data_IF_750530143191
#
_entry.id   IF_750530143191
#
_cell.length_a   1.000
_cell.length_b   1.000
_cell.length_c   1.000
_cell.angle_alpha   90.00
_cell.angle_beta   90.00
_cell.angle_gamma   90.00
#
_symmetry.space_group_name_H-M   'P 1'
#
loop_
_entity.id
_entity.type
_entity.pdbx_description
1 polymer ?
#
# COMPACT_ATOMS: atom_id res chain seq x y z
N UNK A 1 -21.66 5.13 -1.52
CA UNK A 1 -21.85 6.60 -2.30
C UNK A 1 -20.65 6.97 -3.80
N UNK A 2 -20.71 7.12 -5.04
CA UNK A 2 -19.80 6.74 -5.70
C UNK A 2 -19.75 8.49 -6.20
N UNK A 3 -18.38 8.96 -6.13
CA UNK A 3 -17.90 10.72 -6.37
C UNK A 3 -17.70 10.52 -7.91
N UNK A 4 -18.49 11.56 -8.38
CA UNK A 4 -18.19 12.46 -9.77
C UNK A 4 -16.93 13.02 -10.01
N UNK A 5 -15.38 12.70 -10.72
CA UNK A 5 -14.28 14.01 -10.95
C UNK A 5 -14.61 13.83 -12.38
N UNK A 6 -13.90 14.86 -12.59
CA UNK A 6 -13.60 15.55 -13.98
C UNK A 6 -12.05 15.40 -14.52
N UNK A 7 -11.39 14.77 -15.38
CA UNK A 7 -10.37 15.14 -15.93
C UNK A 7 -9.68 15.34 -17.09
N UNK A 8 -8.65 15.88 -17.30
CA UNK A 8 -8.30 16.71 -18.44
C UNK A 8 -6.95 15.79 -18.93
N UNK A 9 -7.01 14.65 -20.49
CA UNK A 9 -5.86 14.51 -20.66
C UNK A 9 -5.27 14.83 -21.92
N UNK A 10 -4.47 14.63 -22.77
CA UNK A 10 -3.89 14.91 -23.91
C UNK A 10 -4.71 14.01 -24.75
N UNK A 11 -4.98 14.67 -26.19
CA UNK A 11 -5.65 13.60 -27.17
C UNK A 11 -4.83 12.11 -27.58
N UNK A 12 -3.53 12.49 -27.55
CA UNK A 12 -2.93 11.16 -28.04
C UNK A 12 -3.06 10.31 -26.64
N UNK A 13 -3.25 9.87 -25.62
CA UNK A 13 -3.86 9.27 -24.39
C UNK A 13 -5.02 9.25 -24.01
N UNK A 14 -5.97 9.92 -24.91
CA UNK A 14 -7.60 9.73 -25.18
C UNK A 14 -7.47 8.49 -26.09
N UNK A 15 -6.60 8.93 -27.86
CA UNK A 15 -6.70 7.67 -28.91
C UNK A 15 -6.51 6.41 -28.36
N UNK A 16 -5.15 6.31 -27.62
CA UNK A 16 -4.97 4.98 -26.61
C UNK A 16 -5.51 4.50 -26.15
N UNK A 17 -6.17 5.37 -25.07
CA UNK A 17 -7.51 4.71 -24.05
C UNK A 17 -8.32 3.78 -24.59
N UNK A 18 -9.03 4.83 -25.88
CA UNK A 18 -9.89 3.99 -26.94
C UNK A 18 -9.31 2.64 -27.23
N UNK A 19 -8.09 2.72 -28.06
CA UNK A 19 -7.74 1.55 -28.63
C UNK A 19 -7.46 0.44 -27.68
N UNK A 20 -7.01 0.47 -26.33
CA UNK A 20 -7.56 -0.11 -25.69
C UNK A 20 -8.27 -0.65 -24.82
N UNK A 21 -9.68 0.26 -24.43
CA UNK A 21 -11.07 -0.08 -24.49
C UNK A 21 -11.71 -1.21 -25.56
N UNK A 22 -11.39 -0.96 -26.65
CA UNK A 22 -11.47 -1.97 -27.89
C UNK A 22 -10.90 -3.30 -27.60
N UNK A 23 -9.96 -3.00 -27.28
CA UNK A 23 -9.04 -4.51 -27.52
C UNK A 23 -8.91 -5.32 -26.16
N UNK A 24 -9.50 -5.15 -24.90
CA UNK A 24 -10.07 -5.38 -23.63
C UNK A 24 -11.32 -5.47 -23.60
N UNK A 25 -12.45 -4.94 -24.17
CA UNK A 25 -13.68 -5.16 -24.24
C UNK A 25 -14.18 -4.51 -22.88
N UNK A 26 -13.61 -3.52 -22.00
CA UNK A 26 -13.65 -3.14 -20.83
C UNK A 26 -14.08 -1.70 -21.20
N UNK A 27 -14.87 -0.91 -20.13
CA UNK A 27 -15.23 0.44 -20.24
C UNK A 27 -14.18 1.66 -19.87
N UNK A 28 -13.74 2.70 -20.29
CA UNK A 28 -12.28 3.19 -20.44
C UNK A 28 -12.52 4.02 -18.81
N UNK A 29 -13.95 4.11 -18.35
CA UNK A 29 -13.77 4.60 -17.03
C UNK A 29 -13.42 3.12 -15.76
N UNK A 30 -13.68 1.43 -16.54
CA UNK A 30 -13.33 0.67 -15.68
C UNK A 30 -11.81 0.48 -15.99
N UNK A 31 -11.02 1.26 -17.05
CA UNK A 31 -9.44 1.25 -17.51
C UNK A 31 -9.08 2.13 -16.06
N UNK A 32 -9.26 3.31 -16.41
CA UNK A 32 -8.41 4.67 -15.53
C UNK A 32 -8.78 4.46 -14.02
N UNK A 33 -9.82 2.95 -13.82
CA UNK A 33 -10.08 3.19 -11.75
C UNK A 33 -9.04 1.95 -11.48
N UNK A 34 -8.78 1.01 -12.39
CA UNK A 34 -7.99 -0.16 -12.48
C UNK A 34 -6.79 0.69 -12.86
N UNK A 35 -5.96 1.76 -13.46
CA UNK A 35 -4.93 2.42 -13.92
C UNK A 35 -4.62 3.34 -11.98
N UNK A 36 -5.54 4.35 -11.70
CA UNK A 36 -5.48 4.94 -10.49
C UNK A 36 -5.27 3.80 -9.53
N UNK A 37 -6.07 2.84 -9.38
CA UNK A 37 -5.87 2.36 -8.27
C UNK A 37 -4.74 1.39 -8.21
N UNK A 38 -4.13 0.88 -9.19
CA UNK A 38 -2.44 0.25 -9.14
C UNK A 38 -1.69 1.42 -9.07
N UNK A 39 -1.69 2.70 -9.50
CA UNK A 39 -0.47 3.70 -9.01
C UNK A 39 -0.59 4.22 -7.65
N UNK A 40 -1.76 4.15 -6.97
CA UNK A 40 -1.90 4.45 -5.44
C UNK A 40 -1.87 2.93 -4.98
N UNK A 41 -2.16 1.93 -5.41
CA UNK A 41 -0.98 0.42 -4.29
C UNK A 41 0.55 1.10 -4.62
N UNK A 42 0.96 0.97 -5.74
CA UNK A 42 2.39 1.26 -5.52
C UNK A 42 2.93 2.25 -4.91
N UNK A 43 2.10 3.69 -5.13
CA UNK A 43 2.70 4.90 -3.95
C UNK A 43 2.51 4.10 -2.61
N UNK A 44 1.59 3.67 -1.91
CA UNK A 44 1.20 3.28 -0.87
C UNK A 44 2.52 2.19 0.11
N UNK A 45 2.91 1.48 -1.19
CA UNK A 45 3.66 0.27 -0.95
C UNK A 45 4.84 0.41 0.27
N UNK A 46 5.66 1.62 -0.29
CA UNK A 46 6.57 1.73 0.83
C UNK A 46 5.81 2.36 2.37
N UNK A 47 4.99 3.22 2.12
CA UNK A 47 4.50 3.67 3.46
C UNK A 47 3.83 2.75 4.37
N UNK A 48 3.56 1.28 3.55
CA UNK A 48 2.79 0.21 4.30
C UNK A 48 3.85 -0.30 5.03
N UNK A 49 4.95 -0.73 4.29
CA UNK A 49 6.42 -1.30 4.71
C UNK A 49 6.73 -0.62 5.73
N UNK A 50 7.08 0.85 5.62
CA UNK A 50 7.52 1.38 6.77
C UNK A 50 6.83 1.47 8.56
N UNK A 51 5.10 1.66 8.36
CA UNK A 51 4.68 1.22 8.96
C UNK A 51 4.41 -0.34 9.59
N UNK A 52 4.97 -0.90 8.89
CA UNK A 52 4.66 -2.71 9.45
C UNK A 52 6.35 -2.59 10.31
N UNK A 53 7.04 -2.41 9.54
CA UNK A 53 8.35 -2.20 10.38
C UNK A 53 8.22 -1.97 11.62
N UNK A 54 7.96 -0.18 11.75
CA UNK A 54 7.88 0.18 12.70
C UNK A 54 6.45 -0.31 13.83
N UNK A 55 5.55 -0.68 13.46
CA UNK A 55 4.77 -1.71 14.65
C UNK A 55 4.93 -3.02 14.89
N UNK A 56 6.01 -3.58 14.03
CA UNK A 56 7.04 -5.11 14.42
C UNK A 56 8.04 -4.13 15.65
N UNK A 57 8.83 -3.24 15.28
CA UNK A 57 9.72 -2.97 16.19
C UNK A 57 8.97 -2.41 17.94
N UNK A 58 8.00 -1.53 17.77
CA UNK A 58 7.09 -1.31 19.18
C UNK A 58 6.82 -2.97 19.67
N UNK A 59 6.08 -3.27 19.02
CA UNK A 59 6.36 -5.03 19.66
C UNK A 59 6.91 -5.68 20.37
N UNK A 60 8.06 -5.40 19.25
CA UNK A 60 9.89 -6.22 20.26
C UNK A 60 10.16 -5.17 21.29
N UNK A 61 10.02 -3.88 20.83
CA UNK A 61 10.69 -3.47 22.25
C UNK A 61 9.63 -3.38 23.50
N UNK A 62 8.49 -3.50 23.12
CA UNK A 62 7.22 -3.66 24.31
C UNK A 62 7.63 -4.77 24.80
N UNK A 63 7.63 -6.22 24.18
CA UNK A 63 8.29 -7.51 24.39
C UNK A 63 9.33 -7.23 25.07
N UNK A 64 10.04 -6.81 25.04
CA UNK A 64 11.53 -6.65 25.43
C UNK A 64 11.53 -6.42 27.39
N UNK A 65 10.70 -5.04 27.30
CA UNK A 65 10.21 -4.28 28.23
C UNK A 65 9.61 -5.04 29.84
N UNK A 66 8.54 -6.03 29.09
CA UNK A 66 8.07 -6.88 29.53
C UNK A 66 8.69 -7.83 30.58
N UNK A 67 9.70 -8.58 29.59
CA UNK A 67 10.50 -9.46 30.16
C UNK A 67 11.44 -8.86 30.91
N UNK A 68 12.19 -7.29 30.76
CA UNK A 68 12.82 -6.77 31.92
C UNK A 68 12.02 -6.85 33.09
N UNK A 69 10.93 -6.20 33.14
CA UNK A 69 9.89 -5.84 34.14
C UNK A 69 9.73 -6.88 34.95
N UNK A 70 9.31 -7.70 34.31
CA UNK A 70 8.52 -9.06 34.88
C UNK A 70 8.99 -10.72 34.28
N UNK A 71 10.29 -10.56 33.74
CA UNK A 71 10.82 -11.74 33.15
C UNK A 71 11.61 -12.64 34.64
N UNK A 72 11.23 -13.95 35.07
CA UNK A 72 12.40 -14.98 34.86
C UNK A 72 13.41 -15.28 34.92
N UNK A 73 13.82 -14.53 33.49
CA UNK A 73 15.68 -14.82 32.66
C UNK A 73 16.30 -14.03 32.57
N UNK A 74 17.93 -13.95 33.26
CA UNK A 74 18.48 -13.18 33.10
C UNK A 74 18.65 -12.65 31.62
N UNK A 75 18.99 -11.62 31.54
CA UNK A 75 19.43 -10.59 30.36
C UNK A 75 20.23 -11.11 29.57
N UNK A 76 21.70 -12.08 30.14
CA UNK A 76 22.23 -12.61 29.27
C UNK A 76 22.31 -13.74 28.78
N UNK A 77 20.97 -14.29 29.11
CA UNK A 77 20.35 -15.46 29.01
C UNK A 77 19.73 -15.47 27.67
N UNK A 78 19.25 -14.07 26.74
CA UNK A 78 18.23 -13.91 26.09
C UNK A 78 18.73 -13.75 24.98
N UNK A 79 18.63 -15.08 23.69
CA UNK A 79 18.67 -15.23 22.65
C UNK A 79 17.80 -14.25 21.77
N UNK A 80 17.89 -12.98 21.50
CA UNK A 80 17.49 -12.20 20.11
C UNK A 80 18.88 -11.64 18.97
#
# INVERSE_FOLDING_TARGET
MTRKMTITLEEELLTSLDNEALKSGKKKTQIIREALNLYLNISSKGEKIKAWEEENKKAIDSYNKMVEEDGLILKSSRMF
#
